data_IF_337130885306
#
_entry.id   IF_337130885306
#
_cell.length_a   1.000
_cell.length_b   1.000
_cell.length_c   1.000
_cell.angle_alpha   90.00
_cell.angle_beta   90.00
_cell.angle_gamma   90.00
#
_symmetry.space_group_name_H-M   'P 1'
#
loop_
_entity.id
_entity.type
_entity.pdbx_description
1 polymer ?
#
# COMPACT_ATOMS: atom_id res chain seq x y z
N UNK A 1 17.26 6.64 -6.15
CA UNK A 1 15.75 6.48 -6.37
C UNK A 1 15.03 5.95 -5.13
N UNK A 2 13.95 6.73 -5.56
CA UNK A 2 13.15 6.60 -4.55
C UNK A 2 11.98 5.63 -4.67
N UNK A 3 11.85 4.55 -4.42
CA UNK A 3 10.86 3.84 -4.50
C UNK A 3 9.68 4.03 -4.25
N UNK A 4 8.38 3.84 -4.63
CA UNK A 4 7.08 3.85 -4.27
C UNK A 4 6.74 2.88 -3.31
N UNK A 5 6.44 2.53 -2.28
CA UNK A 5 5.70 1.21 -1.35
C UNK A 5 4.20 1.33 -1.54
N UNK A 6 3.70 0.13 -1.91
CA UNK A 6 2.31 -0.16 -2.21
C UNK A 6 2.19 -1.17 -1.15
N UNK A 7 0.92 -0.46 -0.74
CA UNK A 7 0.57 -1.62 0.79
C UNK A 7 -0.24 -2.57 0.39
N UNK A 8 -0.06 -3.58 0.85
CA UNK A 8 -0.74 -4.92 0.37
C UNK A 8 -1.71 -5.13 0.98
N UNK A 9 -2.98 -4.59 0.84
CA UNK A 9 -4.33 -4.34 1.68
C UNK A 9 -4.68 -5.50 1.22
N UNK A 10 -4.84 -6.20 0.63
CA UNK A 10 -5.30 -7.59 -0.02
C UNK A 10 -6.94 -7.04 -1.12
N UNK A 11 -7.63 -6.05 -0.73
CA UNK A 11 -8.78 -5.35 -1.77
C UNK A 11 -7.81 -4.62 -2.99
N UNK A 12 -7.25 -4.94 -3.27
CA UNK A 12 -6.66 -4.22 -4.48
C UNK A 12 -6.09 -5.13 -5.65
N UNK A 13 -5.93 -4.79 -7.20
CA UNK A 13 -5.24 -6.22 -7.59
C UNK A 13 -3.58 -5.15 -7.96
N UNK A 14 -2.81 -5.70 -6.96
CA UNK A 14 -1.64 -5.01 -6.50
C UNK A 14 -0.65 -5.33 -8.17
N UNK A 15 -1.17 -6.28 -9.01
CA UNK A 15 -0.54 -6.66 -10.69
C UNK A 15 -0.84 -5.06 -11.19
N UNK A 16 -1.92 -4.61 -11.10
CA UNK A 16 -2.41 -3.58 -12.19
C UNK A 16 -1.59 -2.35 -11.53
N UNK A 17 -1.62 -2.14 -10.14
CA UNK A 17 -0.74 -0.96 -9.84
C UNK A 17 0.48 -1.06 -10.05
N UNK A 18 1.38 -2.20 -10.02
CA UNK A 18 2.55 -1.94 -10.39
C UNK A 18 2.88 -1.93 -11.68
N UNK A 19 2.23 -2.56 -12.79
CA UNK A 19 2.23 -2.08 -13.79
C UNK A 19 1.65 -0.46 -14.21
N UNK A 20 1.18 0.13 -13.40
CA UNK A 20 1.02 1.69 -13.44
C UNK A 20 2.49 2.53 -13.31
N UNK A 21 3.06 1.85 -12.56
CA UNK A 21 4.04 2.56 -11.99
C UNK A 21 4.85 2.01 -12.72
N UNK A 22 5.41 1.07 -13.00
CA UNK A 22 6.42 0.47 -14.08
C UNK A 22 6.16 1.62 -15.44
N UNK A 23 5.25 1.54 -16.02
CA UNK A 23 4.74 2.38 -17.36
C UNK A 23 5.05 3.97 -16.67
N UNK A 24 5.08 4.25 -15.68
CA UNK A 24 5.76 5.66 -15.37
C UNK A 24 7.20 5.64 -15.19
N UNK A 25 7.77 4.34 -15.40
CA UNK A 25 9.38 4.32 -15.17
C UNK A 25 9.61 4.41 -13.22
N UNK A 26 8.94 4.09 -12.79
CA UNK A 26 8.63 3.96 -11.17
C UNK A 26 9.07 2.62 -10.60
N UNK A 27 9.99 2.90 -10.09
CA UNK A 27 10.38 1.61 -9.07
C UNK A 27 9.38 1.16 -7.87
N UNK A 28 8.78 0.00 -7.96
CA UNK A 28 7.70 0.17 -6.86
C UNK A 28 7.84 -1.33 -5.59
N UNK A 29 7.88 -1.43 -4.53
CA UNK A 29 7.88 -2.58 -3.63
C UNK A 29 7.11 -2.36 -2.47
N UNK A 30 6.32 -3.98 -2.59
CA UNK A 30 5.04 -3.95 -1.68
C UNK A 30 5.08 -4.68 0.07
N UNK A 31 4.34 -3.50 0.35
CA UNK A 31 4.97 -4.08 2.08
C UNK A 31 3.76 -4.41 2.86
N UNK A 32 3.65 -4.82 4.17
CA UNK A 32 2.41 -5.66 4.68
C UNK A 32 3.12 -5.05 6.40
N UNK A 33 3.95 -4.50 6.45
CA UNK A 33 4.07 -4.34 8.03
C UNK A 33 4.29 -3.12 8.36
N UNK A 34 3.82 -2.50 9.33
CA UNK A 34 4.04 -1.12 10.19
C UNK A 34 5.75 -0.70 9.81
N UNK A 35 6.75 -0.58 10.19
CA UNK A 35 7.80 -0.51 10.21
C UNK A 35 8.38 -0.20 8.50
N UNK A 36 8.05 -1.21 7.33
CA UNK A 36 7.97 -0.89 6.04
C UNK A 36 7.47 1.13 5.40
N UNK A 37 6.04 0.76 6.04
CA UNK A 37 5.35 1.53 5.71
C UNK A 37 5.83 2.59 6.59
N UNK A 38 6.10 2.80 7.97
CA UNK A 38 6.58 4.61 8.63
C UNK A 38 7.69 4.99 7.90
N UNK A 39 8.52 3.88 7.04
CA UNK A 39 9.68 4.63 7.02
C UNK A 39 10.14 4.69 5.20
N UNK A 40 8.46 5.00 5.11
CA UNK A 40 8.00 5.21 3.28
C UNK A 40 8.58 6.84 3.30
N UNK A 41 8.99 7.46 2.32
CA UNK A 41 9.26 8.36 1.64
C UNK A 41 8.00 8.76 0.79
N UNK A 42 7.37 7.58 -0.16
CA UNK A 42 5.89 7.78 -0.81
C UNK A 42 5.52 6.29 -0.61
N UNK A 43 3.93 6.91 -0.06
CA UNK A 43 3.23 5.14 -0.16
C UNK A 43 2.07 5.41 -0.90
N UNK A 44 1.76 4.33 -1.40
CA UNK A 44 0.01 3.80 -2.13
C UNK A 44 -0.52 3.31 -0.91
N UNK A 45 -1.49 3.41 -0.68
CA UNK A 45 -2.81 2.52 -0.12
C UNK A 45 -3.56 2.17 -1.05
N UNK A 46 -3.67 1.19 -1.64
CA UNK A 46 -4.33 1.00 -2.99
C UNK A 46 -5.41 0.20 -2.23
N UNK A 47 -7.10 0.29 -2.88
CA UNK A 47 -8.39 -0.21 -2.39
C UNK A 47 -9.46 0.00 -3.48
N UNK A 48 -10.36 -0.91 -3.76
CA UNK A 48 -11.27 -1.14 -4.65
C UNK A 48 -12.77 -1.45 -3.46
N UNK A 49 -13.54 -1.41 -3.94
CA UNK A 49 -14.92 -1.88 -2.96
C UNK A 49 -15.53 -0.69 -1.90
N UNK A 50 -15.92 -1.64 -0.77
CA UNK A 50 -16.17 -0.80 0.24
C UNK A 50 -15.33 -0.35 1.01
N UNK A 51 -15.77 0.70 1.48
CA UNK A 51 -14.70 1.11 3.03
C UNK A 51 -14.73 0.44 4.02
N UNK A 52 -15.90 -0.21 4.57
CA UNK A 52 -15.57 -1.18 5.78
C UNK A 52 -14.82 -1.98 5.70
N UNK A 53 -15.03 -2.85 4.76
CA UNK A 53 -14.02 -4.08 4.48
C UNK A 53 -12.63 -3.85 4.41
N UNK A 54 -12.48 -2.58 3.25
CA UNK A 54 -11.24 -1.86 3.50
C UNK A 54 -10.21 -2.26 4.89
N UNK A 55 -11.40 -0.84 5.89
CA UNK A 55 -10.84 -0.40 6.96
C UNK A 55 -10.83 -1.92 8.14
N UNK A 56 -11.72 -2.49 8.11
CA UNK A 56 -11.34 -4.23 8.88
C UNK A 56 -10.05 -4.43 8.76
N UNK A 57 -10.35 -4.71 7.05
CA UNK A 57 -8.60 -5.52 7.12
C UNK A 57 -6.99 -4.50 7.62
N UNK A 58 -7.16 -3.22 7.58
CA UNK A 58 -6.42 -2.84 8.04
C UNK A 58 -6.18 -3.15 9.41
N UNK A 59 -7.38 -2.88 10.31
CA UNK A 59 -6.97 -2.96 11.75
C UNK A 59 -6.80 -4.53 11.82
N UNK A 60 -7.24 -5.76 10.48
CA UNK A 60 -6.56 -7.20 11.14
C UNK A 60 -4.91 -7.04 10.92
N UNK A 61 -4.46 -6.20 9.68
CA UNK A 61 -3.15 -5.82 9.68
C UNK A 61 -2.49 -5.53 10.92
N UNK A 62 -2.88 -4.63 11.59
CA UNK A 62 -2.41 -3.65 12.79
C UNK A 62 -1.86 -2.51 11.60
N UNK A 63 -1.79 -2.27 10.85
CA UNK A 63 -1.26 -0.80 9.59
C UNK A 63 -2.28 0.28 9.65
N UNK A 64 -2.93 0.54 11.18
CA UNK A 64 -4.25 1.75 10.82
C UNK A 64 -3.13 3.18 11.59
N UNK A 65 -2.53 3.25 12.71
CA UNK A 65 -1.32 3.58 13.05
C UNK A 65 -0.46 3.98 12.01
N UNK A 66 0.39 3.21 11.72
CA UNK A 66 1.50 3.67 10.78
C UNK A 66 1.11 4.09 9.37
N UNK A 67 0.01 4.23 9.15
CA UNK A 67 -0.51 4.87 7.98
C UNK A 67 -0.89 6.21 8.31
N UNK A 68 -1.40 6.42 9.54
CA UNK A 68 -1.74 8.15 10.30
C UNK A 68 -0.56 8.21 10.33
N UNK A 69 0.64 8.55 10.74
CA UNK A 69 1.86 9.24 10.55
C UNK A 69 1.99 9.78 9.50
#
# INVERSE_FOLDING_TARGET
>A
MSAVRIVATGVANLASVRAAFARLGLATEVVQDAAAIASAHRLVLPGVGAFAAGMQRLRELELVEALRE
#
